data_IF_267594387366
#
_entry.id   IF_267594387366
#
_cell.length_a   1.000
_cell.length_b   1.000
_cell.length_c   1.000
_cell.angle_alpha   90.00
_cell.angle_beta   90.00
_cell.angle_gamma   90.00
#
_symmetry.space_group_name_H-M   'P 1'
#
loop_
_entity.id
_entity.type
_entity.pdbx_description
1 polymer ?
#
# COMPACT_ATOMS: atom_id res chain seq x y z
N UNK A 1 -22.62 3.17 15.11
CA UNK A 1 -22.49 2.71 14.07
C UNK A 1 -21.04 3.87 13.14
N UNK A 2 -21.52 4.91 13.23
CA UNK A 2 -20.82 5.87 11.89
C UNK A 2 -19.11 6.00 12.28
N UNK A 3 -19.07 6.14 13.89
CA UNK A 3 -17.74 6.08 14.47
C UNK A 3 -16.78 4.69 14.19
N UNK A 4 -17.82 3.62 14.43
CA UNK A 4 -17.29 1.94 14.20
C UNK A 4 -16.26 1.47 12.99
N UNK A 5 -17.49 2.39 12.13
CA UNK A 5 -17.24 1.93 10.67
C UNK A 5 -15.69 3.06 10.03
N UNK A 6 -15.65 4.33 10.69
CA UNK A 6 -14.20 5.32 10.85
C UNK A 6 -13.36 4.70 11.42
N UNK A 7 -13.45 3.92 12.53
CA UNK A 7 -12.40 3.21 13.43
C UNK A 7 -11.58 1.93 12.11
N UNK A 8 -12.54 1.38 11.91
CA UNK A 8 -12.41 -0.06 11.00
C UNK A 8 -11.32 0.31 9.91
N UNK A 9 -12.05 1.49 8.87
CA UNK A 9 -11.00 1.81 7.62
C UNK A 9 -9.87 2.49 8.68
N UNK A 10 -9.61 3.31 9.51
CA UNK A 10 -8.17 3.67 9.93
C UNK A 10 -7.71 2.54 10.65
N UNK A 11 -8.07 1.71 11.26
CA UNK A 11 -7.26 -0.02 11.12
C UNK A 11 -6.67 -0.30 9.63
N UNK A 12 -7.47 -0.42 8.75
CA UNK A 12 -7.21 -0.93 7.58
C UNK A 12 -6.19 -0.06 6.67
N UNK A 13 -6.38 1.51 7.24
CA UNK A 13 -5.22 2.34 6.51
C UNK A 13 -3.91 2.12 7.28
N UNK A 14 -3.71 1.60 8.64
CA UNK A 14 -2.75 1.72 9.07
C UNK A 14 -1.98 0.29 8.80
N UNK A 15 -2.45 -0.90 8.91
CA UNK A 15 -2.38 -2.20 8.50
C UNK A 15 -1.52 -2.07 6.72
N UNK A 16 -2.68 -1.08 5.81
CA UNK A 16 -1.79 -1.19 4.34
C UNK A 16 -0.87 -0.30 4.25
N UNK A 17 -1.00 0.46 5.29
CA UNK A 17 0.45 1.61 4.83
C UNK A 17 1.79 0.27 5.95
N UNK A 18 1.61 0.20 6.63
CA UNK A 18 2.95 -0.90 6.91
C UNK A 18 3.17 -2.36 6.17
N UNK A 19 2.42 -2.49 5.13
CA UNK A 19 1.98 -3.59 3.96
C UNK A 19 3.07 -3.12 3.04
N UNK A 20 2.53 -1.58 2.84
CA UNK A 20 3.76 -0.67 1.36
C UNK A 20 4.53 -0.59 2.40
N UNK A 21 5.06 -0.50 3.42
CA UNK A 21 6.45 0.01 3.82
C UNK A 21 7.45 -1.60 3.82
N UNK A 22 6.75 -2.52 3.75
CA UNK A 22 7.39 -3.90 3.50
C UNK A 22 7.58 -4.07 2.27
N UNK A 23 6.66 -3.81 1.41
CA UNK A 23 6.99 -4.03 -0.31
C UNK A 23 7.95 -3.43 -0.96
N UNK A 24 7.74 -1.34 -0.17
CA UNK A 24 8.85 -0.57 -0.91
C UNK A 24 10.02 -1.11 -0.59
N UNK A 25 10.24 -1.60 1.04
CA UNK A 25 11.55 -2.41 1.39
C UNK A 25 12.22 -3.19 0.83
N UNK A 26 11.28 -4.32 0.16
CA UNK A 26 11.63 -5.37 -0.15
C UNK A 26 12.01 -5.47 -1.62
N UNK A 27 10.94 -4.23 -2.54
CA UNK A 27 11.90 -3.55 -3.72
C UNK A 27 13.14 -3.06 -3.52
N UNK A 28 13.61 -1.90 -3.04
CA UNK A 28 14.48 -0.78 -2.67
C UNK A 28 16.11 -2.24 -2.78
N UNK A 29 15.41 -3.69 -2.54
CA UNK A 29 16.56 -4.69 -2.38
C UNK A 29 17.00 -5.48 -3.52
N UNK A 30 15.95 -5.15 -4.31
CA UNK A 30 15.74 -5.81 -5.55
C UNK A 30 17.30 -5.09 -6.45
N UNK A 31 17.94 -6.67 -7.01
CA UNK A 31 19.03 -6.20 -8.12
C UNK A 31 18.36 -5.32 -9.12
N UNK A 32 19.30 -4.90 -9.99
CA UNK A 32 18.62 -3.96 -11.52
C UNK A 32 18.52 -5.23 -12.27
N UNK A 33 18.82 -5.94 -12.29
CA UNK A 33 18.17 -7.72 -13.09
C UNK A 33 17.02 -8.08 -12.85
N UNK A 34 16.84 -7.73 -11.39
CA UNK A 34 15.67 -8.50 -10.73
C UNK A 34 14.51 -6.92 -11.11
N UNK A 35 14.44 -5.54 -11.11
CA UNK A 35 13.59 -4.77 -11.34
C UNK A 35 13.06 -4.64 -12.83
N UNK A 36 14.43 -4.97 -13.85
CA UNK A 36 13.19 -5.21 -15.14
C UNK A 36 13.27 -6.18 -15.93
N UNK A 37 12.48 -7.32 -14.46
CA UNK A 37 11.97 -8.54 -14.62
C UNK A 37 10.56 -8.43 -14.47
N UNK A 38 9.68 -9.31 -14.90
CA UNK A 38 8.41 -9.47 -14.51
C UNK A 38 7.90 -9.18 -13.41
N UNK A 39 8.86 -9.86 -12.80
CA UNK A 39 9.04 -9.81 -10.53
C UNK A 39 8.88 -7.71 -10.25
N UNK A 40 9.78 -7.86 -10.66
CA UNK A 40 10.13 -6.27 -9.95
C UNK A 40 8.66 -5.35 -11.03
N UNK A 41 8.01 -5.29 -12.21
CA UNK A 41 6.98 -4.79 -12.40
C UNK A 41 5.84 -5.29 -11.62
N UNK A 42 5.62 -6.42 -11.20
CA UNK A 42 4.55 -6.61 -10.87
C UNK A 42 4.92 -6.36 -9.20
N UNK A 43 6.10 -6.23 -9.04
CA UNK A 43 6.48 -5.24 -7.41
C UNK A 43 5.83 -4.04 -7.34
N UNK A 44 6.00 -3.15 -8.57
CA UNK A 44 5.97 -1.84 -8.65
C UNK A 44 4.15 -1.81 -8.27
N UNK A 45 3.60 -2.65 -9.20
CA UNK A 45 2.39 -2.77 -9.73
C UNK A 45 1.35 -2.86 -8.46
N UNK A 46 2.26 -3.52 -7.35
CA UNK A 46 1.32 -4.19 -6.11
C UNK A 46 1.49 -2.16 -5.00
N UNK A 47 3.06 -2.19 -5.09
CA UNK A 47 3.39 -0.54 -4.76
C UNK A 47 2.18 0.41 -4.85
N UNK A 48 2.34 0.44 -5.83
CA UNK A 48 1.48 1.79 -6.76
C UNK A 48 -0.19 1.87 -6.30
N UNK A 49 -0.62 -0.09 -6.47
CA UNK A 49 -2.48 -0.29 -5.90
C UNK A 49 -2.24 -0.02 -4.69
N UNK A 50 -1.31 -0.54 -3.57
CA UNK A 50 -1.21 0.27 -2.01
C UNK A 50 -1.27 1.42 -1.93
N UNK A 51 -0.68 2.24 -2.64
CA UNK A 51 -0.60 3.70 -2.56
C UNK A 51 -2.42 4.16 -2.96
N UNK A 52 -2.79 3.79 -4.20
CA UNK A 52 -3.71 4.39 -4.55
C UNK A 52 -4.68 3.96 -3.33
N UNK A 53 -4.67 2.58 -2.69
CA UNK A 53 -5.73 2.23 -1.77
C UNK A 53 -6.08 2.80 -0.74
N UNK A 54 -4.80 3.08 0.06
CA UNK A 54 -4.67 3.79 0.88
C UNK A 54 -5.25 5.23 0.93
N UNK A 55 -4.54 6.32 -0.27
CA UNK A 55 -5.28 7.52 -0.74
C UNK A 55 -7.24 7.59 -0.71
N UNK A 56 -7.53 6.53 -1.18
CA UNK A 56 -8.80 6.42 -0.94
C UNK A 56 -9.31 5.90 -0.07
N UNK A 57 -8.59 5.89 1.05
CA UNK A 57 -9.61 5.75 1.95
C UNK A 57 -9.19 6.63 3.21
N UNK A 58 -8.34 6.96 3.15
CA UNK A 58 -7.35 8.93 3.67
C UNK A 58 -8.34 9.50 3.07
N UNK A 59 -9.12 9.53 2.08
CA UNK A 59 -10.03 10.28 1.28
C UNK A 59 -11.75 10.29 2.21
N UNK A 60 -11.87 9.03 1.99
CA UNK A 60 -12.74 8.27 3.02
C UNK A 60 -13.33 8.78 4.50
N UNK A 61 -11.93 8.97 5.21
CA UNK A 61 -11.63 9.32 6.43
C UNK A 61 -11.81 10.36 6.46
N UNK A 62 -11.54 11.69 5.53
CA UNK A 62 -12.08 12.71 5.69
C UNK A 62 -12.81 13.55 5.55
N UNK A 63 -13.42 13.39 4.87
CA UNK A 63 -14.72 12.95 4.13
C UNK A 63 -16.21 13.10 5.31
#
# INVERSE_FOLDING_TARGET
MKQDHRRRIARIVQELERILEEEEEAFETLSEAALESARGERMQEVIDFLQEAIDTLKDLLNA
#
